data_IF_170618801200
#
_entry.id   IF_170618801200
#
_cell.length_a   1.000
_cell.length_b   1.000
_cell.length_c   1.000
_cell.angle_alpha   90.00
_cell.angle_beta   90.00
_cell.angle_gamma   90.00
#
_symmetry.space_group_name_H-M   'P 1'
#
loop_
_entity.id
_entity.type
_entity.pdbx_description
1 polymer ?
#
# COMPACT_ATOMS: atom_id res chain seq x y z
N UNK A 1 -28.91 22.86 -39.20
CA UNK A 1 -28.77 21.57 -38.96
C UNK A 1 -29.83 21.06 -37.64
N UNK A 2 -30.73 21.25 -37.60
CA UNK A 2 -31.45 21.06 -36.45
C UNK A 2 -31.41 19.52 -35.93
N UNK A 3 -30.64 18.31 -35.36
CA UNK A 3 -30.91 17.04 -35.13
C UNK A 3 -32.11 16.97 -34.35
N UNK A 4 -33.28 16.27 -35.26
CA UNK A 4 -34.33 15.82 -35.27
C UNK A 4 -34.08 15.19 -33.62
N UNK A 5 -35.73 15.31 -32.60
CA UNK A 5 -35.32 14.80 -31.68
C UNK A 5 -35.17 12.98 -31.35
N UNK A 6 -35.45 12.62 -32.03
CA UNK A 6 -34.95 11.31 -32.55
C UNK A 6 -32.75 10.85 -32.49
N UNK A 7 -32.20 12.13 -33.38
CA UNK A 7 -31.23 12.08 -33.14
C UNK A 7 -30.38 11.95 -31.61
N UNK A 8 -31.13 12.88 -31.12
CA UNK A 8 -31.02 13.63 -29.77
C UNK A 8 -30.76 12.84 -28.77
N UNK A 9 -31.81 12.38 -28.27
CA UNK A 9 -32.20 10.88 -27.96
C UNK A 9 -31.02 9.59 -27.68
N UNK A 10 -30.81 9.55 -28.72
CA UNK A 10 -29.46 8.44 -29.79
C UNK A 10 -27.94 8.88 -28.82
N UNK A 11 -27.76 9.99 -29.17
CA UNK A 11 -26.49 10.78 -28.72
C UNK A 11 -26.63 10.91 -26.91
N UNK A 12 -27.76 11.10 -26.66
CA UNK A 12 -27.57 11.44 -24.88
C UNK A 12 -26.96 10.11 -24.89
N UNK A 13 -28.18 8.89 -24.86
CA UNK A 13 -27.69 7.40 -24.46
C UNK A 13 -26.46 7.49 -24.56
N UNK A 14 -25.93 7.48 -26.23
CA UNK A 14 -24.40 7.05 -26.25
C UNK A 14 -23.58 8.00 -25.22
N UNK A 15 -23.42 9.02 -25.31
CA UNK A 15 -22.60 10.24 -24.15
C UNK A 15 -23.03 9.70 -22.76
N UNK A 16 -24.05 8.70 -21.82
CA UNK A 16 -23.93 8.62 -21.06
C UNK A 16 -23.62 7.36 -20.26
N UNK A 17 -23.67 6.14 -21.52
CA UNK A 17 -23.30 4.91 -21.68
C UNK A 17 -21.56 5.14 -21.70
N UNK A 18 -20.95 5.69 -22.65
CA UNK A 18 -19.65 6.42 -22.72
C UNK A 18 -18.71 6.87 -21.56
N UNK A 19 -19.82 7.81 -20.67
CA UNK A 19 -19.41 8.70 -19.32
C UNK A 19 -19.17 7.16 -18.04
N UNK A 20 -20.44 6.40 -18.65
CA UNK A 20 -20.46 5.25 -17.49
C UNK A 20 -18.99 4.60 -17.58
N UNK A 21 -18.72 3.79 -18.81
CA UNK A 21 -17.46 3.26 -19.15
C UNK A 21 -16.25 3.80 -18.72
N UNK A 22 -16.33 5.08 -19.24
CA UNK A 22 -15.13 6.04 -18.62
C UNK A 22 -14.90 6.17 -16.98
N UNK A 23 -16.14 5.67 -16.23
CA UNK A 23 -15.81 5.56 -14.90
C UNK A 23 -15.79 4.14 -14.15
N UNK A 24 -15.97 3.29 -14.73
CA UNK A 24 -15.84 2.21 -14.95
C UNK A 24 -14.50 1.71 -14.76
N UNK A 25 -14.25 1.85 -15.90
CA UNK A 25 -12.70 1.81 -16.44
C UNK A 25 -11.47 2.99 -15.77
N UNK A 26 -11.80 4.20 -15.85
CA UNK A 26 -11.14 5.31 -15.22
C UNK A 26 -10.41 4.84 -13.35
N UNK A 27 -11.64 3.85 -12.67
CA UNK A 27 -10.81 3.56 -11.73
C UNK A 27 -9.84 2.36 -11.70
N UNK A 28 -9.83 1.28 -13.04
CA UNK A 28 -8.93 0.53 -13.44
C UNK A 28 -7.75 1.69 -14.42
N UNK A 29 -7.10 1.78 -13.26
CA UNK A 29 -5.86 2.52 -14.13
C UNK A 29 -5.06 1.57 -14.80
N UNK A 30 -5.25 2.09 -15.93
CA UNK A 30 -4.35 1.06 -17.27
C UNK A 30 -2.75 1.02 -16.81
N UNK A 31 -2.46 0.51 -15.86
CA UNK A 31 -0.97 0.54 -15.63
C UNK A 31 -0.44 -0.68 -17.55
N UNK A 32 0.12 0.62 -18.33
CA UNK A 32 0.54 -0.32 -19.14
C UNK A 32 1.81 -1.02 -19.15
N UNK A 33 1.40 -1.97 -20.05
CA UNK A 33 2.71 -2.83 -20.16
C UNK A 33 3.97 -2.33 -20.78
N UNK A 34 4.82 -3.56 -20.13
CA UNK A 34 6.09 -3.35 -20.74
C UNK A 34 7.25 -2.82 -19.25
N UNK A 35 7.56 -3.49 -18.56
CA UNK A 35 8.59 -3.74 -17.32
C UNK A 35 7.50 -2.95 -16.28
N UNK A 36 6.93 -3.23 -15.98
CA UNK A 36 6.35 -3.06 -14.00
C UNK A 36 7.77 -3.66 -13.38
N UNK A 37 8.96 -2.77 -12.96
CA UNK A 37 9.63 -2.93 -11.54
C UNK A 37 9.52 -4.59 -11.27
N UNK A 38 10.85 -5.10 -10.88
CA UNK A 38 10.85 -6.45 -10.65
C UNK A 38 10.03 -6.65 -9.42
N UNK A 39 10.14 -5.45 -8.69
CA UNK A 39 10.08 -5.35 -7.23
C UNK A 39 9.14 -3.66 -6.92
N UNK A 40 8.38 -3.76 -6.21
CA UNK A 40 7.42 -2.25 -6.11
C UNK A 40 7.03 -2.06 -4.55
N UNK A 41 7.72 -0.77 -4.24
CA UNK A 41 7.88 -0.20 -2.99
C UNK A 41 7.05 -0.29 -2.22
N UNK A 42 7.17 -0.54 -0.51
CA UNK A 42 6.36 -0.93 0.34
C UNK A 42 5.50 0.73 1.06
N UNK A 43 6.56 1.63 0.89
CA UNK A 43 6.16 3.18 1.04
C UNK A 43 6.24 3.96 -0.35
N UNK A 44 5.83 5.62 -0.25
CA UNK A 44 6.18 5.99 -0.78
C UNK A 44 7.77 6.62 -1.09
N UNK A 45 8.03 7.08 -2.36
CA UNK A 45 9.22 6.73 -2.84
C UNK A 45 9.51 8.17 -2.11
N UNK A 46 10.86 8.17 -1.31
CA UNK A 46 11.26 8.75 -0.59
C UNK A 46 10.89 9.02 0.90
N UNK A 47 10.02 8.25 1.26
CA UNK A 47 9.18 8.21 2.40
C UNK A 47 10.46 8.42 4.01
N UNK A 48 9.93 9.59 4.68
CA UNK A 48 10.61 9.30 5.87
C UNK A 48 9.68 9.15 7.04
N UNK A 49 9.99 8.29 7.68
CA UNK A 49 9.30 7.91 8.78
C UNK A 49 9.66 8.42 9.53
N UNK A 50 8.28 9.11 10.52
CA UNK A 50 8.30 9.43 11.86
C UNK A 50 7.70 9.07 12.72
N UNK A 51 6.60 8.27 12.09
CA UNK A 51 6.13 7.49 13.28
C UNK A 51 5.71 5.99 12.50
N UNK A 52 5.45 4.94 13.29
CA UNK A 52 5.19 3.36 12.39
C UNK A 52 4.28 3.10 13.89
N UNK A 53 3.09 2.60 13.45
CA UNK A 53 2.33 1.67 14.52
C UNK A 53 1.90 0.57 14.02
N UNK A 54 2.30 -0.75 14.68
CA UNK A 54 1.58 -1.87 14.77
C UNK A 54 1.45 -2.79 16.04
N UNK A 55 -0.26 -2.95 15.57
CA UNK A 55 -0.69 -3.88 16.63
C UNK A 55 -0.57 -2.57 17.29
N UNK A 56 -0.25 -3.47 18.95
CA UNK A 56 0.02 -2.31 20.66
C UNK A 56 1.25 -1.23 20.52
N UNK A 57 1.73 -1.88 19.32
CA UNK A 57 3.46 -1.20 19.51
C UNK A 57 3.75 0.08 18.30
N UNK A 58 3.90 1.73 18.93
CA UNK A 58 4.65 2.21 18.33
C UNK A 58 5.76 2.51 18.45
N UNK A 59 6.78 2.79 17.43
CA UNK A 59 7.62 3.47 17.36
C UNK A 59 7.26 4.98 16.69
N UNK A 60 8.20 6.14 17.28
CA UNK A 60 7.83 7.24 16.99
C UNK A 60 9.46 7.73 17.34
N UNK A 61 9.95 8.71 16.58
CA UNK A 61 10.90 9.97 16.16
C UNK A 61 10.36 11.13 17.26
N UNK A 62 11.77 11.18 18.93
CA UNK A 62 11.24 12.06 19.67
C UNK A 62 12.29 13.03 19.79
N UNK A 63 12.35 14.46 19.04
CA UNK A 63 13.74 14.62 18.84
C UNK A 63 14.83 13.98 17.91
N UNK A 64 16.12 13.55 18.30
CA UNK A 64 16.82 12.87 17.28
C UNK A 64 17.12 11.45 17.60
N UNK A 65 16.06 10.84 18.19
CA UNK A 65 16.21 9.63 18.65
C UNK A 65 14.38 8.44 18.35
N UNK A 66 14.92 7.17 18.07
CA UNK A 66 13.49 6.48 18.18
C UNK A 66 13.29 5.92 18.97
N UNK A 67 11.89 6.47 19.43
CA UNK A 67 11.32 5.62 21.04
C UNK A 67 10.32 4.50 20.46
N UNK A 68 10.11 3.63 21.33
CA UNK A 68 8.83 2.53 21.37
C UNK A 68 8.23 2.69 22.37
N UNK A 69 6.97 2.22 22.22
CA UNK A 69 5.52 2.02 23.32
C UNK A 69 4.64 1.41 22.78
N UNK A 70 4.64 -0.28 23.53
CA UNK A 70 5.94 0.12 25.33
C UNK A 70 6.58 -0.22 24.94
N UNK A 71 7.68 0.46 25.69
CA UNK A 71 9.56 0.05 26.01
C UNK A 71 9.71 -1.28 25.41
N UNK A 72 10.49 -1.57 24.43
CA UNK A 72 10.92 -2.94 23.67
C UNK A 72 12.16 -3.31 24.23
N UNK A 73 12.99 -2.48 25.36
CA UNK A 73 14.22 -3.14 25.37
C UNK A 73 15.55 -2.70 23.98
N UNK A 74 14.81 -2.63 22.99
CA UNK A 74 15.33 -1.76 21.66
C UNK A 74 16.58 -0.90 21.70
N UNK A 75 17.57 -1.81 21.29
CA UNK A 75 18.54 -0.14 21.11
C UNK A 75 18.35 0.52 19.68
N UNK A 76 19.18 1.89 19.99
CA UNK A 76 18.58 3.00 18.99
C UNK A 76 19.27 2.47 17.62
N UNK A 77 20.32 1.68 17.25
CA UNK A 77 20.56 1.31 15.93
C UNK A 77 19.43 0.01 15.70
N UNK A 78 19.02 -1.10 16.89
CA UNK A 78 18.07 -1.80 15.97
C UNK A 78 16.88 -0.83 15.64
N UNK A 79 16.02 -0.37 16.07
CA UNK A 79 15.09 0.89 15.63
C UNK A 79 15.00 1.62 14.36
N UNK A 80 16.59 1.89 14.40
CA UNK A 80 16.99 2.76 13.12
C UNK A 80 17.11 1.43 12.10
N UNK A 81 17.48 0.37 11.98
CA UNK A 81 17.70 -0.59 11.18
C UNK A 81 16.34 -1.07 10.89
N UNK A 82 15.04 -1.18 11.61
CA UNK A 82 13.89 -1.48 11.09
C UNK A 82 12.89 -0.36 10.42
N UNK A 83 13.28 0.84 11.12
CA UNK A 83 13.02 2.49 10.19
C UNK A 83 13.30 2.18 8.82
N UNK A 84 14.59 2.53 8.48
CA UNK A 84 15.27 2.11 7.63
C UNK A 84 14.90 0.79 6.49
N UNK A 85 14.97 -0.37 6.98
CA UNK A 85 14.17 -1.27 6.28
C UNK A 85 13.04 -0.85 5.92
N UNK A 86 11.54 -0.41 6.51
CA UNK A 86 10.76 -0.07 5.91
C UNK A 86 10.90 0.82 4.58
N UNK A 87 11.49 1.90 5.43
CA UNK A 87 11.72 3.01 3.97
C UNK A 87 12.44 2.55 2.48
N UNK A 88 13.12 1.52 2.97
CA UNK A 88 13.92 0.77 1.11
C UNK A 88 13.32 -0.50 0.96
N UNK A 89 12.22 -0.76 1.62
CA UNK A 89 11.26 -1.90 1.24
C UNK A 89 10.56 -1.92 0.05
N UNK A 90 11.21 -2.95 -1.22
CA UNK A 90 10.50 -3.42 -2.02
C UNK A 90 10.33 -5.14 -1.90
N UNK A 91 9.53 -5.04 -3.10
CA UNK A 91 8.50 -6.34 -2.82
C UNK A 91 8.11 -6.86 -4.45
N UNK A 92 7.85 -8.21 -4.60
CA UNK A 92 7.37 -8.77 -5.66
C UNK A 92 5.85 -8.57 -5.73
N UNK A 93 5.48 -7.54 -6.63
CA UNK A 93 3.77 -7.72 -6.61
C UNK A 93 3.21 -9.31 -7.16
N UNK A 94 1.90 -9.34 -6.81
CA UNK A 94 1.25 -10.59 -6.90
C UNK A 94 0.31 -10.64 -8.23
N UNK A 95 0.77 -11.48 -8.51
CA UNK A 95 -0.38 -11.90 -9.73
C UNK A 95 -1.49 -11.55 -9.23
N UNK A 96 -2.61 -11.13 -10.61
CA UNK A 96 -4.06 -10.80 -10.16
C UNK A 96 -4.87 -12.01 -10.12
N UNK A 97 -4.75 -13.62 -10.18
CA UNK A 97 -5.15 -14.34 -9.60
C UNK A 97 -5.17 -15.03 -8.31
N UNK A 98 -4.45 -14.13 -6.76
CA UNK A 98 -4.60 -14.45 -6.05
C UNK A 98 -5.78 -14.00 -5.07
N UNK A 99 -7.04 -15.12 -5.01
CA UNK A 99 -8.38 -14.76 -4.67
C UNK A 99 -7.84 -14.15 -3.03
N UNK A 100 -8.17 -12.60 -3.01
CA UNK A 100 -8.37 -11.82 -1.46
C UNK A 100 -9.72 -12.80 -1.04
N UNK A 101 -9.95 -13.26 -1.11
CA UNK A 101 -11.78 -13.58 -0.53
C UNK A 101 -11.62 -14.32 0.64
N UNK A 102 -9.91 -15.47 0.91
CA UNK A 102 -9.66 -15.92 2.06
C UNK A 102 -8.55 -15.36 2.77
N UNK A 103 -8.56 -14.13 2.80
CA UNK A 103 -7.59 -13.79 3.79
C UNK A 103 -8.08 -13.39 4.87
N UNK A 104 -7.81 -14.45 5.99
CA UNK A 104 -8.18 -14.58 7.46
C UNK A 104 -7.65 -13.72 7.91
N UNK A 105 -8.05 -12.46 8.33
CA UNK A 105 -7.67 -11.06 9.53
C UNK A 105 -6.34 -10.42 8.84
N UNK A 106 -6.25 -9.10 8.54
CA UNK A 106 -5.10 -8.57 7.57
C UNK A 106 -4.67 -7.62 9.17
N UNK A 107 -3.18 -7.48 9.80
CA UNK A 107 -3.02 -6.66 10.33
C UNK A 107 -2.47 -5.19 10.21
N UNK A 108 -2.91 -4.08 10.17
CA UNK A 108 -2.64 -2.77 10.10
C UNK A 108 -1.61 -2.21 10.43
N UNK A 109 -0.58 -1.78 9.48
CA UNK A 109 0.64 -0.93 10.20
C UNK A 109 0.74 0.38 9.39
N UNK A 110 0.26 1.75 9.88
CA UNK A 110 0.06 2.20 10.08
C UNK A 110 1.84 3.44 9.93
N UNK A 111 1.37 4.44 9.15
CA UNK A 111 3.33 4.94 9.08
C UNK A 111 2.54 6.21 8.76
N UNK A 112 2.87 7.53 9.71
CA UNK A 112 3.47 8.71 10.08
C UNK A 112 4.43 9.06 8.97
N UNK A 113 4.55 9.61 7.81
CA UNK A 113 5.36 10.59 6.80
C UNK A 113 5.89 11.85 7.00
N UNK A 114 7.19 12.15 6.67
CA UNK A 114 7.31 13.79 6.77
C UNK A 114 7.17 14.14 5.15
N UNK A 115 6.64 13.83 4.51
CA UNK A 115 6.60 14.33 3.17
C UNK A 115 5.25 14.04 2.95
N UNK A 116 4.43 13.25 3.89
CA UNK A 116 2.67 13.50 3.69
C UNK A 116 2.13 13.75 4.67
N UNK A 117 0.75 15.01 4.99
CA UNK A 117 0.18 14.95 5.71
C UNK A 117 -0.82 14.51 6.78
N UNK A 118 -1.30 13.11 5.79
CA UNK A 118 -1.86 11.93 6.58
C UNK A 118 -0.99 10.71 7.14
N UNK A 119 -1.30 10.11 7.67
CA UNK A 119 -1.06 8.43 7.44
C UNK A 119 -1.16 7.88 6.69
N UNK A 120 -0.64 6.39 6.00
CA UNK A 120 -0.87 5.82 5.67
C UNK A 120 -0.90 4.07 6.00
N UNK A 121 -1.58 3.32 5.21
CA UNK A 121 -2.03 1.88 6.06
C UNK A 121 -1.66 1.22 5.11
N UNK A 122 -0.80 0.02 5.84
CA UNK A 122 -0.34 -0.98 4.93
C UNK A 122 -1.37 -2.26 5.91
N UNK A 123 -1.20 -3.27 5.13
CA UNK A 123 -2.25 -4.54 5.48
C UNK A 123 -1.53 -5.73 5.33
N UNK A 124 -1.00 -6.32 6.49
CA UNK A 124 -0.17 -7.49 6.43
C UNK A 124 -1.03 -8.44 6.41
N UNK A 125 -1.57 -9.83 5.50
CA UNK A 125 -1.91 -10.54 5.80
C UNK A 125 -1.20 -12.03 5.66
N UNK A 126 -1.84 -13.23 6.30
CA UNK A 126 -0.67 -14.24 6.35
C UNK A 126 -1.85 -15.21 5.90
N UNK A 127 -1.45 -15.84 5.04
CA UNK A 127 -1.45 -16.90 4.10
C UNK A 127 -0.90 -18.46 4.37
N UNK A 128 -1.52 -19.55 3.32
CA UNK A 128 -0.71 -20.83 4.36
C UNK A 128 0.74 -20.84 3.53
N UNK A 129 1.19 -19.97 2.65
CA UNK A 129 2.69 -20.02 1.83
C UNK A 129 3.12 -18.77 2.11
N UNK A 130 3.20 -18.12 2.87
CA UNK A 130 3.28 -16.93 3.68
C UNK A 130 2.92 -15.71 4.10
N UNK A 131 3.48 -14.66 3.69
CA UNK A 131 2.99 -13.20 3.73
C UNK A 131 2.27 -12.42 2.85
N UNK A 132 1.42 -11.45 2.73
CA UNK A 132 1.14 -10.62 1.21
C UNK A 132 1.05 -9.25 2.35
N UNK A 133 1.56 -8.55 1.56
CA UNK A 133 1.46 -7.10 2.01
C UNK A 133 0.88 -6.30 1.23
N UNK A 134 -0.39 -5.47 1.45
CA UNK A 134 -0.98 -4.72 0.87
C UNK A 134 -0.57 -3.04 0.75
N UNK A 135 0.23 -2.76 -0.15
CA UNK A 135 0.96 -1.03 -0.04
C UNK A 135 -0.24 -0.19 0.15
N UNK A 136 -0.24 1.01 0.09
CA UNK A 136 -0.75 2.64 -0.06
C UNK A 136 -1.47 2.42 -1.35
N UNK A 137 -1.00 1.58 -2.35
CA UNK A 137 -1.08 1.98 -3.22
C UNK A 137 -2.67 0.77 -3.67
N UNK A 138 -3.02 0.08 -2.40
CA UNK A 138 -3.52 -1.27 -2.81
C UNK A 138 -3.02 -2.32 -3.29
N UNK A 139 -1.96 -2.58 -3.99
CA UNK A 139 -1.34 -3.11 -4.62
C UNK A 139 -0.91 -4.55 -3.60
N UNK A 140 -1.14 -5.69 -4.01
CA UNK A 140 -0.58 -6.96 -2.84
C UNK A 140 1.20 -7.28 -3.40
N UNK A 141 1.60 -7.71 -2.48
CA UNK A 141 3.05 -7.27 -2.55
C UNK A 141 3.36 -9.08 -1.65
N UNK A 142 4.32 -9.88 -2.04
CA UNK A 142 4.83 -11.07 -1.60
C UNK A 142 5.95 -10.40 -0.41
N UNK A 143 6.02 -11.23 0.41
CA UNK A 143 6.61 -10.86 1.49
C UNK A 143 6.76 -12.56 2.15
N UNK A 144 8.41 -12.89 2.03
CA UNK A 144 9.16 -13.95 2.87
C UNK A 144 8.70 -14.13 4.35
N UNK A 145 9.16 -14.84 4.80
CA UNK A 145 9.16 -14.72 6.44
C UNK A 145 10.51 -14.14 7.20
N UNK A 146 11.33 -14.05 6.58
CA UNK A 146 12.71 -13.14 6.60
C UNK A 146 12.57 -11.98 6.53
N UNK A 147 12.15 -11.31 5.40
CA UNK A 147 11.95 -10.35 5.28
C UNK A 147 10.88 -9.62 6.01
N UNK A 148 10.24 -10.12 6.52
CA UNK A 148 9.30 -9.71 7.24
C UNK A 148 10.34 -9.53 8.83
N UNK A 149 10.52 -10.79 9.29
CA UNK A 149 11.43 -10.82 10.68
C UNK A 149 12.14 -9.22 10.65
N UNK A 150 12.85 -8.29 9.73
CA UNK A 150 13.43 -7.24 9.82
C UNK A 150 13.01 -6.06 9.73
N UNK A 151 11.43 -6.46 9.45
CA UNK A 151 10.61 -5.41 9.79
C UNK A 151 9.50 -5.11 10.77
N UNK A 152 9.51 -5.57 11.43
CA UNK A 152 8.84 -5.92 12.98
C UNK A 152 9.83 -5.54 14.22
N UNK A 153 9.19 -4.79 15.14
CA UNK A 153 9.81 -4.97 16.19
C UNK A 153 9.53 -5.84 16.76
N UNK A 154 10.81 -6.55 17.57
CA UNK A 154 10.07 -7.67 18.32
C UNK A 154 11.38 -7.60 19.60
#
# INVERSE_FOLDING_TARGET
MQLSRRGWNNVLIFTVLTMMLIFQYSGKKTNGDDTASLYQSALPASAVVLSMKFDNIQIQRVGSQLATKPELGLSQPQLQQIIKAWESATFKPVAEDVVVANLAYGINISFELANLAAPITLILYQIDGGYLLQNWQSQLLQIDEAELQVLLPR
#
